data_IF_304496238726
#
_entry.id   IF_304496238726
#
_cell.length_a   1.000
_cell.length_b   1.000
_cell.length_c   1.000
_cell.angle_alpha   90.00
_cell.angle_beta   90.00
_cell.angle_gamma   90.00
#
_symmetry.space_group_name_H-M   'P 1'
#
loop_
_entity.id
_entity.type
_entity.pdbx_description
1 polymer ?
#
# COMPACT_ATOMS: atom_id res chain seq x y z
N UNK A 1 46.48 -10.53 -5.49
CA UNK A 1 46.08 -10.38 -4.12
C UNK A 1 45.26 -8.81 -4.13
N UNK A 2 44.10 -9.55 -3.85
CA UNK A 2 43.09 -8.04 -3.42
C UNK A 2 43.28 -8.44 -2.43
N UNK A 3 43.20 -6.85 -1.87
CA UNK A 3 43.18 -6.65 0.01
C UNK A 3 41.99 -6.83 0.36
N UNK A 4 41.41 -8.02 1.10
CA UNK A 4 40.05 -7.50 1.89
C UNK A 4 40.14 -6.23 2.52
N UNK A 5 39.33 -5.26 2.33
CA UNK A 5 39.52 -3.99 3.09
C UNK A 5 38.42 -4.42 4.16
N UNK A 6 38.46 -4.17 5.35
CA UNK A 6 37.72 -4.70 6.46
C UNK A 6 36.64 -4.10 6.39
N UNK A 7 35.06 -4.69 6.12
CA UNK A 7 33.89 -3.55 6.17
C UNK A 7 33.94 -3.36 7.74
N UNK A 8 34.14 -1.83 7.74
CA UNK A 8 33.57 -1.47 9.63
C UNK A 8 32.50 -2.13 9.47
N UNK A 9 32.02 -2.50 10.76
CA UNK A 9 31.04 -2.92 11.27
C UNK A 9 30.13 -1.69 11.80
N UNK A 10 29.11 -1.31 11.15
CA UNK A 10 28.72 -0.29 11.64
C UNK A 10 27.59 -0.54 12.65
N UNK A 11 27.33 0.43 12.94
CA UNK A 11 26.48 0.24 14.59
C UNK A 11 25.37 0.64 14.51
N UNK A 12 25.13 -0.64 15.02
CA UNK A 12 22.43 -0.89 14.86
C UNK A 12 22.30 0.08 15.18
N UNK A 13 21.80 0.94 14.61
CA UNK A 13 20.71 1.99 15.23
C UNK A 13 19.08 1.82 15.29
N UNK A 14 19.25 2.29 16.97
CA UNK A 14 17.08 1.89 17.25
C UNK A 14 16.86 3.37 16.11
N UNK A 15 16.09 3.14 15.61
CA UNK A 15 14.71 4.22 14.80
C UNK A 15 13.39 4.10 15.41
N UNK A 16 13.06 5.08 15.67
CA UNK A 16 11.87 5.15 16.35
C UNK A 16 10.52 5.71 15.68
N UNK A 17 9.18 5.59 15.59
CA UNK A 17 8.45 5.94 14.90
C UNK A 17 7.23 6.22 15.57
N UNK A 18 6.83 7.39 15.38
CA UNK A 18 5.50 7.60 16.44
C UNK A 18 4.77 8.13 15.91
N UNK A 19 3.09 8.21 16.27
CA UNK A 19 2.42 8.64 15.44
C UNK A 19 0.97 8.94 16.20
N UNK A 20 0.49 10.00 16.25
CA UNK A 20 -0.83 10.56 17.06
C UNK A 20 -2.10 11.09 16.21
N UNK A 21 -2.79 10.67 16.09
CA UNK A 21 -4.19 11.08 15.91
C UNK A 21 -4.76 12.18 16.47
N UNK A 22 -5.20 13.03 16.45
CA UNK A 22 -5.88 14.48 16.86
C UNK A 22 -6.64 14.28 18.29
N UNK A 23 -6.69 13.65 18.43
CA UNK A 23 -7.34 12.91 20.03
C UNK A 23 -6.42 12.09 20.98
N UNK A 24 -5.81 12.97 21.90
CA UNK A 24 -5.58 12.43 23.12
C UNK A 24 -4.17 11.94 23.65
N UNK A 25 -3.27 11.75 22.76
CA UNK A 25 -1.66 11.31 23.11
C UNK A 25 -1.23 12.45 22.86
N UNK A 26 0.15 12.72 23.55
CA UNK A 26 0.88 14.00 23.18
C UNK A 26 2.31 12.98 22.26
N UNK A 27 2.03 13.42 21.09
CA UNK A 27 3.90 13.35 20.08
C UNK A 27 4.95 13.01 21.00
N UNK A 28 4.82 14.09 21.92
CA UNK A 28 5.86 14.12 23.10
C UNK A 28 6.55 13.19 23.80
N UNK A 29 5.33 12.48 24.56
CA UNK A 29 4.88 11.56 25.17
C UNK A 29 5.28 10.28 24.71
N UNK A 30 5.46 10.15 22.92
CA UNK A 30 5.58 8.96 22.56
C UNK A 30 7.28 9.06 22.03
N UNK A 31 7.26 10.22 21.69
CA UNK A 31 9.23 10.71 21.44
C UNK A 31 9.64 10.15 22.41
N UNK A 32 9.28 10.86 23.93
CA UNK A 32 9.80 11.03 25.22
C UNK A 32 10.57 8.95 25.12
N UNK A 33 9.39 8.35 25.36
CA UNK A 33 9.12 6.58 25.28
C UNK A 33 10.23 6.50 24.24
N UNK A 34 9.99 6.49 23.46
CA UNK A 34 11.07 6.33 22.21
C UNK A 34 12.46 6.45 22.61
N UNK A 35 13.17 8.18 22.98
CA UNK A 35 14.69 8.77 23.05
C UNK A 35 15.21 7.34 24.56
N UNK A 36 14.23 7.44 25.59
CA UNK A 36 14.40 6.70 26.60
C UNK A 36 14.72 5.07 26.04
N UNK A 37 14.28 4.51 25.36
CA UNK A 37 14.23 3.29 24.46
C UNK A 37 15.63 3.13 23.56
N UNK A 38 16.12 4.87 23.50
CA UNK A 38 17.75 4.55 22.80
C UNK A 38 17.83 4.83 21.18
N UNK A 39 16.45 5.57 20.81
CA UNK A 39 16.17 5.28 19.27
C UNK A 39 17.23 7.19 19.45
N UNK A 40 17.97 6.86 18.24
CA UNK A 40 18.77 7.44 17.71
C UNK A 40 18.21 8.72 16.50
N UNK A 41 17.53 8.35 15.86
CA UNK A 41 16.50 8.86 15.11
C UNK A 41 14.86 8.58 15.34
N UNK A 42 14.18 9.59 15.43
CA UNK A 42 12.55 9.84 15.26
C UNK A 42 11.66 10.21 14.49
N UNK A 43 11.38 9.15 13.33
CA UNK A 43 10.37 9.60 12.47
C UNK A 43 9.07 10.00 13.01
N UNK A 44 8.42 10.64 12.86
CA UNK A 44 6.83 11.49 13.50
C UNK A 44 5.65 11.70 12.40
N UNK A 45 4.47 11.25 12.80
CA UNK A 45 3.81 11.95 11.94
C UNK A 45 2.55 12.11 12.53
N UNK A 46 2.18 13.60 12.23
CA UNK A 46 0.80 14.09 13.03
C UNK A 46 -0.63 14.05 11.71
N UNK A 47 -1.20 13.29 12.02
CA UNK A 47 -2.45 13.29 11.13
C UNK A 47 -3.60 14.06 11.46
N UNK A 48 -4.05 14.91 10.80
CA UNK A 48 -4.65 15.59 10.46
C UNK A 48 -5.70 14.74 9.44
N UNK A 49 -6.91 14.71 9.50
CA UNK A 49 -8.13 13.89 9.22
C UNK A 49 -7.93 13.80 7.69
N UNK A 50 -7.63 14.62 6.54
CA UNK A 50 -7.99 14.16 5.26
C UNK A 50 -7.18 13.78 4.24
N UNK A 51 -5.31 14.33 4.54
CA UNK A 51 -4.44 13.90 3.72
C UNK A 51 -3.98 12.52 4.34
N UNK A 52 -4.13 11.34 3.38
CA UNK A 52 -3.35 10.31 3.06
C UNK A 52 -2.14 10.14 3.42
N UNK A 53 -1.21 11.11 3.14
CA UNK A 53 0.11 11.59 2.68
C UNK A 53 1.32 10.63 3.73
N UNK A 54 1.48 8.72 3.20
CA UNK A 54 2.03 8.22 4.38
C UNK A 54 4.20 8.46 4.49
N UNK A 55 4.41 9.91 4.37
CA UNK A 55 5.60 10.33 3.85
C UNK A 55 6.51 9.93 5.15
N UNK A 56 5.86 9.62 6.49
CA UNK A 56 6.86 9.57 7.27
C UNK A 56 7.17 7.95 7.49
N UNK A 57 6.35 6.97 7.51
CA UNK A 57 6.80 5.64 7.48
C UNK A 57 7.60 5.43 6.58
N UNK A 58 6.77 6.34 4.93
CA UNK A 58 7.92 5.50 4.17
C UNK A 58 9.65 5.91 4.11
N UNK A 59 9.15 7.20 4.59
CA UNK A 59 10.59 7.84 4.97
C UNK A 59 11.92 6.88 5.63
N UNK A 60 10.78 6.43 7.14
CA UNK A 60 10.91 5.77 7.76
C UNK A 60 12.03 3.89 7.73
N UNK A 61 10.96 3.41 6.28
CA UNK A 61 11.27 2.25 5.98
C UNK A 61 12.40 2.78 5.08
N UNK A 62 12.43 3.53 4.10
CA UNK A 62 13.63 3.94 3.17
C UNK A 62 14.78 4.27 3.80
N UNK A 63 14.89 4.62 5.08
CA UNK A 63 16.56 4.75 5.73
C UNK A 63 17.01 3.55 6.82
N UNK A 64 16.19 2.02 6.37
CA UNK A 64 17.08 1.21 7.27
C UNK A 64 17.94 0.51 6.36
N UNK A 65 18.43 -0.10 6.76
CA UNK A 65 19.87 -0.62 6.90
C UNK A 65 20.17 -2.09 7.67
N UNK A 66 20.82 -3.26 7.27
CA UNK A 66 20.83 -4.33 7.96
C UNK A 66 21.22 -3.87 9.57
N UNK A 67 20.47 -4.85 10.26
CA UNK A 67 20.85 -4.75 11.55
C UNK A 67 20.46 -3.65 12.71
N UNK A 68 19.60 -2.73 11.90
CA UNK A 68 18.47 -1.14 12.04
C UNK A 68 17.52 -1.89 13.33
N UNK A 69 17.06 -1.47 14.45
CA UNK A 69 15.88 -1.83 15.17
C UNK A 69 15.13 -0.96 14.97
N UNK A 70 13.56 -1.35 14.31
CA UNK A 70 12.56 0.01 14.23
C UNK A 70 12.15 -0.22 15.39
N UNK A 71 11.46 0.91 16.47
CA UNK A 71 10.69 1.12 17.92
C UNK A 71 9.76 1.97 17.81
N UNK A 72 8.76 0.38 18.35
CA UNK A 72 7.46 1.88 18.77
C UNK A 72 6.64 1.90 19.69
N UNK A 73 6.25 2.94 20.18
CA UNK A 73 5.69 2.74 21.16
C UNK A 73 4.64 1.54 21.83
N UNK A 74 3.46 1.15 20.57
CA UNK A 74 2.69 0.29 20.55
C UNK A 74 2.49 -0.51 19.19
N UNK A 75 2.05 -1.30 18.52
CA UNK A 75 1.70 -1.56 16.92
C UNK A 75 0.34 -0.73 16.44
N UNK A 76 -0.24 -0.39 17.46
CA UNK A 76 -1.52 0.62 16.55
C UNK A 76 -0.86 2.01 16.26
N UNK A 77 0.19 2.36 16.47
CA UNK A 77 0.95 3.48 15.93
C UNK A 77 1.66 3.24 14.78
N UNK A 78 2.36 1.74 14.61
CA UNK A 78 3.31 1.75 13.20
C UNK A 78 2.10 1.39 12.27
N UNK A 79 0.90 0.89 12.47
CA UNK A 79 -0.32 0.74 11.32
C UNK A 79 -1.58 0.85 11.64
N UNK A 80 -2.38 1.13 10.66
CA UNK A 80 -4.12 1.31 10.65
C UNK A 80 -4.68 0.17 10.51
N UNK A 81 -4.39 -0.74 10.09
CA UNK A 81 -5.06 -2.31 10.22
C UNK A 81 -3.90 -3.30 9.92
N UNK A 82 -4.45 -4.37 10.27
CA UNK A 82 -3.72 -5.92 10.58
C UNK A 82 -2.68 -6.32 9.21
N UNK A 83 -3.55 -6.24 8.26
CA UNK A 83 -2.69 -5.72 6.81
C UNK A 83 -1.87 -4.65 6.60
N UNK A 84 -1.58 -3.65 6.50
CA UNK A 84 -0.95 -2.77 7.36
C UNK A 84 0.40 -3.11 7.60
N UNK A 85 -0.28 -2.98 8.90
CA UNK A 85 1.04 -3.73 10.02
C UNK A 85 2.02 -5.30 9.61
N UNK A 86 1.87 -5.83 8.62
CA UNK A 86 2.11 -7.26 8.15
C UNK A 86 2.87 -6.38 6.71
N UNK A 87 2.69 -6.04 5.91
CA UNK A 87 3.19 -5.23 5.16
C UNK A 87 4.06 -4.40 5.68
N UNK A 88 4.33 -3.44 6.37
CA UNK A 88 5.20 -2.39 6.61
C UNK A 88 6.45 -3.90 7.71
N UNK A 89 5.89 -4.83 8.92
CA UNK A 89 6.98 -5.63 9.20
C UNK A 89 7.59 -6.67 8.14
N UNK A 90 7.01 -7.09 7.13
CA UNK A 90 7.83 -7.48 5.99
C UNK A 90 8.66 -6.16 5.55
N UNK A 91 8.33 -5.25 5.07
CA UNK A 91 9.28 -4.31 4.47
C UNK A 91 10.72 -4.31 5.32
N UNK A 92 10.06 -4.43 6.98
CA UNK A 92 11.36 -4.13 7.87
C UNK A 92 12.33 -5.35 8.20
N UNK A 93 11.87 -6.75 8.09
CA UNK A 93 12.48 -7.46 7.57
C UNK A 93 13.30 -7.64 6.57
N UNK A 94 12.53 -7.12 5.02
CA UNK A 94 13.41 -7.27 3.61
C UNK A 94 14.44 -6.64 3.72
N UNK A 95 14.51 -5.49 4.29
CA UNK A 95 15.54 -4.75 4.65
C UNK A 95 16.92 -5.31 5.78
N UNK A 96 16.53 -5.97 6.32
CA UNK A 96 16.96 -6.79 6.92
C UNK A 96 17.30 -6.01 8.49
N UNK A 97 16.27 -5.06 9.05
CA UNK A 97 15.94 -4.71 10.05
C UNK A 97 15.71 -5.84 11.12
N UNK A 98 15.55 -5.22 12.43
CA UNK A 98 14.67 -5.74 13.81
C UNK A 98 13.36 -4.78 13.63
N UNK A 99 12.20 -4.89 14.87
CA UNK A 99 11.13 -4.66 14.79
C UNK A 99 10.93 -4.83 16.41
N UNK A 100 10.44 -3.84 17.31
CA UNK A 100 10.16 -4.18 18.94
C UNK A 100 9.26 -2.74 18.99
N UNK A 101 8.29 -3.46 19.94
CA UNK A 101 7.17 -2.88 20.57
C UNK A 101 7.46 -2.53 22.04
N UNK A 102 7.10 -1.25 22.22
CA UNK A 102 7.48 -0.86 23.87
C UNK A 102 6.41 -1.54 24.27
N UNK A 103 4.82 -1.42 24.46
CA UNK A 103 3.79 -1.74 24.83
C UNK A 103 3.22 -2.94 24.89
N UNK A 104 3.59 -3.56 24.02
CA UNK A 104 3.75 -5.09 22.97
C UNK A 104 4.76 -5.91 23.04
N UNK A 105 5.01 -6.83 24.19
CA UNK A 105 6.30 -7.46 24.72
C UNK A 105 6.63 -8.42 23.73
N UNK A 106 5.27 -9.00 23.40
CA UNK A 106 5.36 -10.08 22.06
C UNK A 106 5.88 -9.82 21.03
N UNK A 107 5.37 -8.45 20.59
CA UNK A 107 6.23 -8.18 19.20
C UNK A 107 7.50 -7.49 19.33
N UNK A 108 8.59 -8.36 18.91
CA UNK A 108 9.70 -7.86 19.40
C UNK A 108 11.14 -9.30 18.48
N UNK A 109 11.01 -8.64 17.56
CA UNK A 109 11.40 -9.96 16.22
C UNK A 109 13.23 -10.57 16.58
N UNK A 110 13.82 -9.68 17.53
CA UNK A 110 15.14 -10.00 18.46
C UNK A 110 14.98 -11.09 19.11
N UNK A 111 13.77 -11.46 19.76
CA UNK A 111 13.47 -12.52 20.28
C UNK A 111 13.02 -14.09 19.49
N UNK A 112 12.96 -15.57 19.70
CA UNK A 112 12.47 -16.12 18.77
C UNK A 112 11.06 -16.53 19.00
N UNK A 113 10.51 -15.65 19.94
CA UNK A 113 8.90 -16.49 20.21
C UNK A 113 8.39 -14.96 19.59
N UNK A 114 9.09 -13.43 19.52
CA UNK A 114 8.36 -12.50 18.63
C UNK A 114 7.99 -13.05 16.84
N UNK A 115 9.60 -13.37 16.52
CA UNK A 115 9.70 -14.27 15.50
C UNK A 115 8.52 -14.79 14.82
N UNK A 116 8.19 -15.87 15.91
CA UNK A 116 7.09 -16.78 15.43
C UNK A 116 6.21 -16.06 15.80
N UNK A 117 5.35 -15.60 16.78
CA UNK A 117 4.48 -15.01 16.55
C UNK A 117 4.11 -13.56 15.28
N UNK A 118 5.17 -12.98 15.10
CA UNK A 118 4.49 -12.18 14.00
C UNK A 118 4.80 -12.84 12.66
N UNK A 119 4.97 -14.37 12.66
CA UNK A 119 5.23 -14.87 11.31
C UNK A 119 3.97 -15.56 11.25
N UNK A 120 3.36 -15.70 12.39
CA UNK A 120 1.71 -16.55 12.34
C UNK A 120 1.06 -15.47 12.20
N UNK A 121 1.20 -14.46 12.60
CA UNK A 121 0.01 -13.46 11.90
C UNK A 121 0.29 -12.65 10.51
N UNK A 122 1.33 -13.04 9.89
CA UNK A 122 1.72 -12.98 8.67
C UNK A 122 0.86 -13.96 7.72
N UNK A 123 1.13 -15.10 8.13
CA UNK A 123 -0.02 -16.07 7.57
C UNK A 123 -1.39 -16.05 7.33
N UNK A 124 -1.70 -15.78 8.67
CA UNK A 124 -3.14 -15.51 8.97
C UNK A 124 -4.21 -14.78 8.07
N UNK A 125 -2.74 -13.31 8.02
CA UNK A 125 -3.12 -12.22 7.20
C UNK A 125 -3.15 -13.03 5.27
N UNK A 126 -2.35 -13.48 5.37
CA UNK A 126 -2.71 -14.07 3.70
C UNK A 126 -3.38 -15.00 3.54
N UNK A 127 -3.74 -15.67 4.56
CA UNK A 127 -5.20 -16.52 4.47
C UNK A 127 -6.31 -15.93 4.53
N UNK A 128 -6.54 -14.74 4.85
CA UNK A 128 -7.61 -13.93 5.23
C UNK A 128 -7.66 -13.23 3.59
N UNK A 129 -6.52 -12.93 3.12
CA UNK A 129 -6.65 -12.27 1.90
C UNK A 129 -6.88 -13.58 0.60
N UNK A 130 -6.26 -14.53 1.06
CA UNK A 130 -6.96 -15.41 0.21
C UNK A 130 -8.42 -15.69 -0.08
N UNK A 131 -8.84 -16.21 0.94
CA UNK A 131 -10.18 -16.07 1.23
C UNK A 131 -10.98 -14.82 0.28
N UNK A 132 -10.56 -13.61 0.59
CA UNK A 132 -11.53 -12.85 0.07
C UNK A 132 -11.41 -12.48 -1.50
N UNK A 133 -10.15 -13.37 -2.01
CA UNK A 133 -9.76 -12.89 -3.32
C UNK A 133 -10.38 -14.04 -4.01
N UNK A 134 -10.80 -15.38 -3.35
CA UNK A 134 -11.49 -16.66 -3.73
C UNK A 134 -13.13 -16.16 -3.91
N UNK A 135 -13.22 -15.86 -2.94
CA UNK A 135 -14.98 -15.35 -2.95
C UNK A 135 -15.12 -14.12 -4.09
N UNK A 136 -14.21 -13.27 -4.23
CA UNK A 136 -14.17 -11.97 -5.06
C UNK A 136 -14.61 -12.92 -6.52
N UNK A 137 -13.64 -13.98 -7.00
CA UNK A 137 -13.28 -14.34 -8.30
C UNK A 137 -14.95 -15.23 -8.30
N UNK A 138 -15.18 -15.87 -7.71
CA UNK A 138 -16.55 -17.06 -7.99
C UNK A 138 -17.69 -15.76 -8.16
N UNK A 139 -17.99 -14.98 -7.29
CA UNK A 139 -18.58 -13.71 -7.21
C UNK A 139 -18.38 -12.90 -8.63
N UNK A 140 -17.68 -12.85 -9.50
CA UNK A 140 -17.38 -12.51 -10.50
C UNK A 140 -17.28 -13.62 -11.92
N UNK A 141 -17.08 -14.74 -11.24
CA UNK A 141 -17.98 -15.88 -12.42
C UNK A 141 -18.97 -15.94 -12.53
N UNK A 142 -19.62 -15.67 -11.64
CA UNK A 142 -21.52 -16.06 -11.06
C UNK A 142 -21.88 -14.76 -11.93
N UNK A 143 -21.17 -13.94 -11.96
CA UNK A 143 -21.62 -12.47 -12.57
C UNK A 143 -21.36 -12.28 -13.98
N UNK A 144 -20.61 -12.86 -14.46
CA UNK A 144 -20.22 -13.03 -15.76
C UNK A 144 -21.32 -14.17 -16.37
N UNK A 145 -21.44 -15.35 -15.88
CA UNK A 145 -22.23 -16.03 -16.20
C UNK A 145 -23.82 -15.46 -16.49
N UNK A 146 -24.51 -14.51 -15.71
CA UNK A 146 -25.63 -14.12 -15.67
C UNK A 146 -25.32 -12.14 -16.69
N UNK A 147 -23.81 -12.14 -17.18
CA UNK A 147 -24.38 -11.61 -18.83
C UNK A 147 -23.85 -10.26 -17.81
N UNK A 148 -23.32 -9.91 -17.04
CA UNK A 148 -22.62 -9.19 -16.38
C UNK A 148 -21.74 -8.66 -16.83
N UNK A 149 -21.09 -7.74 -17.71
CA UNK A 149 -20.06 -7.03 -18.20
C UNK A 149 -19.15 -6.38 -17.33
N UNK A 150 -17.76 -6.81 -16.72
CA UNK A 150 -16.36 -6.12 -16.30
C UNK A 150 -16.18 -4.83 -16.92
N UNK A 151 -15.42 -3.71 -16.53
CA UNK A 151 -14.85 -2.86 -16.66
C UNK A 151 -15.63 -1.14 -16.51
N UNK A 152 -14.67 -0.55 -17.50
CA UNK A 152 -15.31 1.36 -17.27
C UNK A 152 -16.52 0.75 -18.71
N UNK A 153 -17.55 1.35 -18.10
CA UNK A 153 -18.87 1.99 -18.77
C UNK A 153 -18.05 2.37 -20.13
N UNK A 154 -18.93 1.85 -21.47
CA UNK A 154 -18.53 3.01 -22.80
C UNK A 154 -18.64 4.41 -22.41
N UNK A 155 -17.93 5.33 -22.82
CA UNK A 155 -18.58 6.44 -22.73
C UNK A 155 -19.57 7.13 -24.04
N UNK A 156 -19.74 6.01 -25.19
CA UNK A 156 -20.95 6.18 -25.72
C UNK A 156 -22.22 5.37 -25.74
N UNK A 157 -23.56 5.47 -25.46
CA UNK A 157 -24.78 5.00 -25.13
C UNK A 157 -24.79 4.00 -26.41
N UNK A 158 -25.61 2.60 -26.39
CA UNK A 158 -25.47 1.82 -27.79
C UNK A 158 -26.65 2.91 -28.82
N UNK A 159 -27.39 3.90 -28.63
CA UNK A 159 -27.96 4.56 -29.14
C UNK A 159 -26.65 5.39 -29.88
N UNK A 160 -26.32 6.49 -29.26
CA UNK A 160 -24.92 7.10 -29.80
C UNK A 160 -23.89 6.32 -30.71
N UNK A 161 -23.45 5.04 -30.27
CA UNK A 161 -23.02 4.41 -31.32
C UNK A 161 -23.72 3.80 -32.44
N UNK A 162 -24.75 3.43 -32.58
CA UNK A 162 -25.47 3.12 -33.83
C UNK A 162 -25.48 4.67 -34.80
N UNK A 163 -25.65 5.66 -33.85
CA UNK A 163 -25.94 7.01 -34.64
C UNK A 163 -24.77 7.49 -35.44
N UNK A 164 -23.34 7.13 -34.91
CA UNK A 164 -21.82 7.38 -34.78
C UNK A 164 -21.42 6.34 -36.67
N UNK A 165 -22.04 5.10 -36.07
CA UNK A 165 -21.38 4.25 -37.47
C UNK A 165 -22.41 4.92 -38.34
N UNK A 166 -23.94 5.20 -37.91
CA UNK A 166 -24.58 6.19 -39.60
C UNK A 166 -24.05 7.18 -39.92
N UNK A 167 -23.34 7.93 -39.21
CA UNK A 167 -22.24 9.25 -40.01
C UNK A 167 -21.52 8.87 -40.40
N UNK A 168 -20.45 7.69 -39.82
CA UNK A 168 -19.03 7.40 -40.80
C UNK A 168 -19.61 6.59 -42.42
N UNK A 169 -20.59 6.11 -42.22
CA UNK A 169 -21.00 5.30 -43.40
C UNK A 169 -21.51 6.37 -44.14
N UNK A 170 -21.62 7.66 -43.77
CA UNK A 170 -22.41 8.63 -44.96
C UNK A 170 -20.78 9.72 -45.47
N UNK A 171 -19.87 9.21 -44.85
CA UNK A 171 -18.72 9.98 -45.02
C UNK A 171 -18.43 10.96 -44.39
N UNK A 172 -18.88 10.92 -42.88
CA UNK A 172 -18.37 11.85 -41.96
C UNK A 172 -16.92 11.84 -41.25
N UNK A 173 -16.36 12.88 -41.17
CA UNK A 173 -15.06 12.34 -40.75
C UNK A 173 -14.62 12.34 -39.19
N UNK A 174 -14.36 11.09 -38.71
CA UNK A 174 -14.17 10.54 -37.44
C UNK A 174 -13.79 11.64 -36.52
N UNK A 175 -12.94 12.84 -37.21
CA UNK A 175 -12.89 13.89 -35.85
C UNK A 175 -14.13 14.48 -35.63
N UNK A 176 -14.95 14.70 -36.56
CA UNK A 176 -15.90 15.56 -36.63
C UNK A 176 -17.05 15.28 -35.73
N UNK A 177 -17.15 13.74 -35.97
CA UNK A 177 -18.08 12.90 -34.49
C UNK A 177 -16.95 12.67 -33.71
N UNK A 178 -16.31 12.77 -33.16
CA UNK A 178 -15.90 12.45 -31.90
C UNK A 178 -15.87 13.92 -31.09
N UNK A 179 -15.90 14.96 -32.04
CA UNK A 179 -16.36 16.16 -31.26
C UNK A 179 -17.30 16.11 -30.92
N UNK A 180 -18.60 16.18 -31.93
CA UNK A 180 -19.88 16.19 -31.47
C UNK A 180 -20.68 15.53 -30.16
N UNK A 181 -19.85 14.17 -29.47
CA UNK A 181 -19.77 13.14 -28.34
C UNK A 181 -18.75 13.99 -27.46
N UNK A 182 -18.10 14.60 -27.85
CA UNK A 182 -16.80 14.67 -26.31
C UNK A 182 -16.32 13.43 -26.44
N UNK A 183 -15.62 12.68 -27.48
CA UNK A 183 -14.65 11.55 -27.06
C UNK A 183 -13.69 11.51 -28.29
N UNK A 184 -13.08 11.12 -27.69
CA UNK A 184 -11.39 10.56 -28.59
C UNK A 184 -11.66 10.24 -29.76
N UNK A 185 -10.62 10.62 -31.12
CA UNK A 185 -11.33 9.90 -31.97
C UNK A 185 -10.72 8.98 -32.00
N UNK A 186 -9.97 8.26 -31.21
CA UNK A 186 -9.71 6.74 -31.29
C UNK A 186 -11.03 5.76 -30.48
N UNK A 187 -11.85 6.74 -30.46
CA UNK A 187 -13.28 5.99 -29.44
C UNK A 187 -13.75 5.85 -30.70
N UNK A 188 -14.25 6.56 -31.54
CA UNK A 188 -15.33 6.53 -32.55
C UNK A 188 -14.45 5.30 -33.72
N UNK A 189 -13.01 5.35 -33.92
CA UNK A 189 -12.27 4.46 -34.84
C UNK A 189 -12.24 3.52 -34.28
N UNK A 190 -12.67 3.01 -33.13
CA UNK A 190 -12.62 1.54 -32.54
C UNK A 190 -14.49 0.88 -32.87
N UNK A 191 -14.90 1.83 -32.92
CA UNK A 191 -16.35 1.55 -33.53
C UNK A 191 -16.74 1.35 -34.88
N UNK A 192 -15.30 1.53 -35.94
CA UNK A 192 -15.80 1.31 -37.05
C UNK A 192 -14.83 -0.14 -37.58
N UNK A 193 -14.26 -0.32 -36.91
CA UNK A 193 -13.29 -1.53 -36.29
C UNK A 193 -13.81 -3.20 -35.98
N UNK A 194 -15.18 -2.73 -35.16
CA UNK A 194 -15.79 -4.21 -34.89
C UNK A 194 -17.03 -4.40 -34.98
N UNK A 195 -17.40 -4.31 -36.34
CA UNK A 195 -18.36 -4.26 -37.58
C UNK A 195 -18.15 -4.90 -38.63
#
# INVERSE_FOLDING_TARGET
MLRMVPRIKRTEMIKGYARVSTDGQTLEAQQEALRTAGAAQIFSEKQSGIKTDRASPARCLASLEPGDTVVVTKLDRLARSTRDLLNTLDAIAKAGAGFRSLGDGWADTSTPHGKLMITVLGGLAEFERHLILSRTNEGRVRAKARGVKFGRKPKLTKHQQVEALARIAHGETLTAIARSYNVSHMTISRLGACG
#
